data_IF_143797196677
#
_entry.id   IF_143797196677
#
_cell.length_a   1.000
_cell.length_b   1.000
_cell.length_c   1.000
_cell.angle_alpha   90.00
_cell.angle_beta   90.00
_cell.angle_gamma   90.00
#
_symmetry.space_group_name_H-M   'P 1'
#
loop_
_entity.id
_entity.type
_entity.pdbx_description
1 polymer ?
#
# COMPACT_ATOMS: atom_id res chain seq x y z
N UNK A 1 -7.49 15.21 0.13
CA UNK A 1 -6.90 14.04 0.83
C UNK A 1 -7.40 14.29 2.53
N UNK A 2 -7.72 13.11 2.74
CA UNK A 2 -8.87 13.60 4.19
C UNK A 2 -8.18 12.71 5.22
N UNK A 3 -8.06 13.22 6.29
CA UNK A 3 -7.26 12.24 7.82
C UNK A 3 -8.48 11.40 8.22
N UNK A 4 -8.23 10.03 8.36
CA UNK A 4 -8.82 9.24 9.03
C UNK A 4 -8.07 8.70 10.63
N UNK A 5 -8.61 8.27 11.83
CA UNK A 5 -8.32 7.25 12.52
C UNK A 5 -8.58 6.14 12.18
N UNK A 6 -8.47 4.85 12.53
CA UNK A 6 -8.17 3.48 12.15
C UNK A 6 -9.51 3.47 12.64
N UNK A 7 -10.07 3.56 13.61
CA UNK A 7 -11.63 3.33 14.01
C UNK A 7 -12.35 3.70 12.90
N UNK A 8 -12.11 4.81 12.38
CA UNK A 8 -12.82 5.42 11.33
C UNK A 8 -12.41 4.99 10.00
N UNK A 9 -11.78 4.75 9.39
CA UNK A 9 -10.51 4.35 8.79
C UNK A 9 -11.06 3.05 7.89
N UNK A 10 -11.50 1.57 8.97
CA UNK A 10 -11.42 0.44 8.63
C UNK A 10 -13.29 0.40 8.20
N UNK A 11 -14.09 1.54 8.83
CA UNK A 11 -15.52 1.47 8.25
C UNK A 11 -15.61 2.41 6.85
N UNK A 12 -14.43 2.56 5.94
CA UNK A 12 -14.74 2.71 4.62
C UNK A 12 -14.84 1.43 3.27
N UNK A 13 -15.56 1.35 2.51
CA UNK A 13 -15.77 0.92 1.70
C UNK A 13 -13.88 0.16 1.23
N UNK A 14 -14.55 -0.84 0.42
CA UNK A 14 -12.63 -1.83 -0.49
C UNK A 14 -12.89 -0.55 -1.85
N UNK A 15 -11.61 -0.64 -1.72
CA UNK A 15 -11.04 -0.04 -3.14
C UNK A 15 -11.06 1.57 -2.85
N UNK A 16 -10.53 1.63 -0.90
CA UNK A 16 -10.06 2.77 -1.12
C UNK A 16 -8.69 2.47 -0.88
N UNK A 17 -8.61 3.98 -1.55
CA UNK A 17 -6.77 4.52 -1.83
C UNK A 17 -5.96 5.48 -0.80
N UNK A 18 -5.44 4.70 0.06
CA UNK A 18 -4.86 5.74 0.65
C UNK A 18 -2.80 5.99 0.95
N UNK A 19 -2.76 6.69 2.02
CA UNK A 19 -1.39 6.33 2.67
C UNK A 19 -1.12 6.45 3.78
N UNK A 20 -0.12 6.18 4.71
CA UNK A 20 -0.12 6.12 6.19
C UNK A 20 0.75 6.95 7.04
N UNK A 21 0.38 7.54 7.89
CA UNK A 21 1.35 8.48 8.77
C UNK A 21 1.52 7.95 10.17
N UNK A 22 2.80 6.91 10.04
CA UNK A 22 2.94 6.09 11.46
C UNK A 22 3.09 7.21 12.59
N UNK A 23 2.84 6.37 13.89
CA UNK A 23 2.63 6.30 15.12
C UNK A 23 3.47 7.72 15.62
N UNK A 24 5.17 7.42 15.15
CA UNK A 24 6.63 8.40 15.49
C UNK A 24 6.84 9.37 14.42
N UNK A 25 6.07 10.67 14.19
CA UNK A 25 6.90 11.98 13.64
C UNK A 25 6.98 11.47 12.60
N UNK A 26 6.64 10.73 11.63
CA UNK A 26 7.26 10.04 10.44
C UNK A 26 6.42 11.11 9.11
N UNK A 27 7.40 11.19 8.01
CA UNK A 27 5.53 11.61 6.84
C UNK A 27 5.15 10.85 6.43
N UNK A 28 4.28 11.58 5.97
CA UNK A 28 3.14 9.97 4.77
C UNK A 28 3.83 9.77 3.73
N UNK A 29 3.35 8.05 3.82
CA UNK A 29 3.98 7.25 3.18
C UNK A 29 3.39 6.43 2.61
N UNK A 30 3.76 5.62 1.86
CA UNK A 30 3.14 4.64 0.70
C UNK A 30 2.03 4.98 0.01
N UNK A 31 1.45 3.98 -0.74
CA UNK A 31 0.10 4.11 -1.50
C UNK A 31 -0.52 2.57 -1.74
N UNK A 32 -1.78 2.65 -0.80
CA UNK A 32 -1.98 1.50 -0.61
C UNK A 32 -3.48 1.35 -1.32
N UNK A 33 -4.35 0.35 -1.05
CA UNK A 33 -5.33 -0.04 -1.34
C UNK A 33 -5.99 -1.25 -0.50
N UNK A 34 -7.35 -0.71 0.02
CA UNK A 34 -7.73 -1.57 1.06
C UNK A 34 -8.42 -1.81 0.09
N UNK A 35 -8.04 -3.60 0.41
CA UNK A 35 -9.08 -4.65 -0.66
C UNK A 35 -10.81 -5.23 -0.57
N UNK A 36 -10.46 -5.22 1.22
CA UNK A 36 -11.66 -6.17 2.08
C UNK A 36 -12.13 -4.93 3.05
N UNK A 37 -13.57 -4.74 2.82
CA UNK A 37 -14.25 -4.44 3.91
C UNK A 37 -13.45 -4.93 5.41
N UNK A 38 -13.47 -4.43 6.37
CA UNK A 38 -13.20 -4.82 7.72
C UNK A 38 -14.57 -5.33 8.39
N UNK A 39 -14.21 -6.73 8.73
CA UNK A 39 -15.19 -7.05 10.05
C UNK A 39 -15.39 -6.10 10.78
N UNK A 40 -16.29 -6.09 11.72
CA UNK A 40 -16.81 -4.79 12.88
C UNK A 40 -16.27 -5.50 13.83
N UNK A 41 -15.76 -7.09 13.82
CA UNK A 41 -15.11 -7.84 15.04
C UNK A 41 -13.20 -7.33 15.06
N UNK A 42 -13.43 -7.57 13.95
CA UNK A 42 -11.83 -7.05 14.12
C UNK A 42 -11.23 -5.80 13.40
N UNK A 43 -9.96 -5.34 14.03
CA UNK A 43 -9.39 -4.06 13.68
C UNK A 43 -8.46 -4.01 12.84
N UNK A 44 -8.93 -5.32 12.03
CA UNK A 44 -8.11 -5.66 10.77
C UNK A 44 -8.82 -5.80 9.10
N UNK A 45 -7.82 -5.25 8.51
CA UNK A 45 -8.50 -5.63 6.74
C UNK A 45 -7.46 -5.49 6.16
N UNK A 46 -7.66 -6.41 4.88
CA UNK A 46 -6.81 -6.47 3.81
C UNK A 46 -6.53 -5.29 3.15
N UNK A 47 -4.65 -5.28 2.90
CA UNK A 47 -4.42 -3.76 2.28
C UNK A 47 -3.57 -4.34 0.53
N UNK A 48 -3.80 -3.56 -0.52
CA UNK A 48 -2.65 -4.19 -1.60
C UNK A 48 -1.84 -3.10 -1.67
N UNK A 49 -0.60 -3.12 -1.35
CA UNK A 49 0.55 -2.39 -1.17
C UNK A 49 0.43 -1.59 -2.95
N UNK A 50 0.99 -0.79 -3.06
CA UNK A 50 0.76 0.11 -4.66
C UNK A 50 2.19 0.52 -5.00
N UNK A 51 3.25 0.80 -4.11
CA UNK A 51 4.58 0.89 -4.17
C UNK A 51 5.61 -0.47 -3.49
N UNK A 52 6.27 -0.29 -4.30
CA UNK A 52 7.63 -1.61 -4.14
C UNK A 52 7.84 -2.51 -3.27
N UNK A 53 7.46 -2.23 -2.00
CA UNK A 53 7.80 -3.30 -1.01
C UNK A 53 6.93 -4.79 -0.98
N UNK A 54 5.16 -4.44 -1.50
CA UNK A 54 5.61 -5.91 -1.77
C UNK A 54 5.28 -6.36 -3.41
N UNK A 55 6.17 -6.00 -3.92
CA UNK A 55 6.11 -6.61 -5.49
C UNK A 55 7.14 -7.21 -5.74
N UNK A 56 7.41 -8.23 -4.56
CA UNK A 56 8.32 -9.47 -4.87
C UNK A 56 7.62 -10.80 -5.19
N UNK A 57 7.66 -11.78 -6.23
CA UNK A 57 7.75 -12.64 -6.58
C UNK A 57 7.18 -13.40 -5.55
N UNK A 58 6.36 -14.71 -5.86
CA UNK A 58 6.21 -15.38 -4.70
C UNK A 58 7.48 -16.31 -4.42
N UNK A 59 7.48 -17.01 -3.13
CA UNK A 59 8.79 -17.63 -2.46
C UNK A 59 9.74 -16.41 -1.41
N UNK A 60 9.62 -15.16 -1.75
CA UNK A 60 9.37 -14.68 -0.39
C UNK A 60 8.47 -14.45 0.41
N UNK A 61 9.24 -15.56 2.08
CA UNK A 61 8.88 -14.98 2.96
C UNK A 61 8.59 -14.51 4.13
N UNK A 62 9.88 -13.50 4.09
CA UNK A 62 10.07 -12.97 5.78
C UNK A 62 11.63 -11.65 4.91
N UNK A 63 11.87 -11.01 5.95
CA UNK A 63 12.03 -10.11 5.52
C UNK A 63 13.97 -9.86 4.77
N UNK A 64 14.38 -10.60 5.55
CA UNK A 64 15.80 -11.55 5.33
C UNK A 64 15.47 -12.02 3.57
N UNK A 65 14.95 -12.99 3.45
CA UNK A 65 14.35 -12.87 1.52
C UNK A 65 14.22 -12.04 0.94
N UNK A 66 13.43 -11.12 1.21
CA UNK A 66 13.49 -9.71 0.44
C UNK A 66 14.04 -9.40 0.59
N UNK A 67 15.14 -9.07 1.39
CA UNK A 67 16.65 -8.44 1.36
C UNK A 67 17.40 -8.79 0.35
N UNK A 68 17.75 -10.31 0.50
CA UNK A 68 18.61 -11.14 -0.19
C UNK A 68 17.86 -11.18 -1.59
N UNK A 69 16.89 -10.71 -2.02
CA UNK A 69 16.43 -10.83 -3.63
C UNK A 69 16.29 -9.55 -3.81
N UNK A 70 16.87 -8.54 -3.06
CA UNK A 70 16.89 -6.95 -3.69
C UNK A 70 18.17 -7.15 -3.97
N UNK A 71 19.31 -7.71 -3.11
CA UNK A 71 20.37 -7.60 -3.23
C UNK A 71 20.92 -8.32 -4.31
N UNK A 72 20.48 -8.72 -4.93
CA UNK A 72 20.55 -10.37 -6.16
C UNK A 72 20.06 -9.43 -7.13
N UNK A 73 19.11 -8.58 -6.80
CA UNK A 73 18.66 -7.81 -8.42
C UNK A 73 19.96 -6.86 -8.55
N UNK A 74 20.10 -5.92 -7.31
CA UNK A 74 20.98 -5.11 -7.54
C UNK A 74 22.49 -5.33 -7.94
N UNK A 75 22.97 -6.46 -7.43
CA UNK A 75 24.20 -7.12 -7.89
C UNK A 75 23.98 -7.38 -9.32
N UNK A 76 23.13 -7.89 -10.05
CA UNK A 76 23.03 -8.73 -11.21
C UNK A 76 22.61 -7.79 -12.19
N UNK A 77 21.98 -6.57 -11.77
CA UNK A 77 20.99 -5.57 -12.50
C UNK A 77 19.50 -6.46 -13.48
N UNK A 78 18.80 -7.06 -12.56
CA UNK A 78 18.29 -7.91 -13.86
C UNK A 78 16.69 -7.01 -13.45
N UNK A 79 16.20 -6.86 -14.34
CA UNK A 79 14.59 -6.54 -14.52
C UNK A 79 13.90 -8.09 -13.57
N UNK A 80 13.14 -6.80 -13.41
CA UNK A 80 11.98 -7.65 -12.85
C UNK A 80 10.29 -6.87 -12.56
N UNK A 81 9.11 -7.64 -12.20
CA UNK A 81 7.90 -6.77 -12.25
C UNK A 81 7.35 -7.01 -10.49
N UNK A 82 7.21 -5.87 -10.61
CA UNK A 82 5.73 -5.79 -9.56
C UNK A 82 4.74 -6.81 -9.10
N UNK A 83 4.84 -7.15 -8.18
CA UNK A 83 3.05 -8.13 -7.83
C UNK A 83 2.29 -6.99 -7.29
N UNK A 84 1.44 -6.57 -8.21
CA UNK A 84 -0.02 -5.97 -7.42
C UNK A 84 -1.11 -6.81 -7.02
N UNK A 85 -0.85 -7.95 -6.64
CA UNK A 85 -1.45 -8.97 -6.55
C UNK A 85 -1.66 -10.14 -5.00
N UNK A 86 -0.38 -9.18 -4.05
CA UNK A 86 0.29 -9.84 -3.28
C UNK A 86 -0.27 -9.11 -2.02
N UNK A 87 -1.67 -9.17 -1.51
CA UNK A 87 -2.32 -8.33 -0.84
C UNK A 87 -1.86 -9.08 0.69
N UNK A 88 -1.91 -7.83 1.60
CA UNK A 88 -1.27 -8.21 3.37
C UNK A 88 -2.31 -8.13 4.36
N UNK A 89 -2.38 -8.40 5.30
CA UNK A 89 -3.07 -8.08 6.10
C UNK A 89 -2.42 -6.67 7.18
N UNK A 90 -3.36 -5.72 7.44
CA UNK A 90 -2.75 -4.54 8.41
C UNK A 90 -2.74 -4.66 9.88
N UNK A 91 -1.50 -4.71 10.23
CA UNK A 91 -1.19 -5.21 11.49
C UNK A 91 -2.19 -4.45 12.70
N UNK A 92 -2.57 -5.76 13.52
CA UNK A 92 -3.79 -5.77 14.36
C UNK A 92 -2.84 -4.37 15.54
N UNK A 93 -1.67 -4.31 15.47
CA UNK A 93 -1.08 -3.65 17.25
C UNK A 93 -1.08 -2.36 16.78
N UNK A 94 -0.90 -1.83 14.97
CA UNK A 94 -1.23 -0.56 15.05
C UNK A 94 -2.33 0.83 15.43
N UNK A 95 -2.71 0.81 16.20
CA UNK A 95 -4.48 1.19 16.14
C UNK A 95 -4.04 2.83 16.35
N UNK A 96 -2.97 3.37 16.02
CA UNK A 96 -2.69 4.98 16.67
C UNK A 96 -2.13 5.64 15.08
N UNK A 97 -1.80 4.86 14.10
CA UNK A 97 -1.49 5.24 12.76
C UNK A 97 -2.86 6.16 12.08
N UNK A 98 -2.45 7.23 11.64
CA UNK A 98 -3.19 7.89 11.00
C UNK A 98 -3.41 7.66 9.53
N UNK A 99 -4.13 7.28 8.80
CA UNK A 99 -4.18 7.12 7.83
C UNK A 99 -5.11 8.12 6.87
N UNK A 100 -4.32 8.62 5.30
CA UNK A 100 -4.66 9.51 4.24
C UNK A 100 -5.21 8.83 3.18
N UNK A 101 -6.17 9.82 3.55
CA UNK A 101 -7.63 9.02 1.90
C UNK A 101 -7.16 9.70 1.11
N UNK A 102 -7.01 9.54 0.30
CA UNK A 102 -6.95 9.66 -1.63
C UNK A 102 -8.14 10.36 -1.58
N UNK A 103 -8.66 11.29 -1.72
CA UNK A 103 -10.04 11.83 -2.71
C UNK A 103 -10.32 11.23 -4.14
N UNK A 104 -11.33 11.68 -4.50
CA UNK A 104 -11.77 11.39 -6.28
C UNK A 104 -10.74 12.29 -6.54
N UNK A 105 -10.01 13.91 -6.50
CA UNK A 105 -9.72 14.29 -7.30
C UNK A 105 -8.50 14.03 -7.11
N UNK A 106 -7.83 13.53 -6.33
CA UNK A 106 -6.12 12.86 -5.91
C UNK A 106 -6.05 11.74 -6.86
N UNK A 107 -7.06 10.66 -6.53
CA UNK A 107 -6.97 9.57 -7.59
C UNK A 107 -6.76 10.20 -9.05
N UNK A 108 -7.97 11.05 -9.84
CA UNK A 108 -8.22 11.66 -10.85
C UNK A 108 -6.07 11.86 -11.59
N UNK A 109 -5.95 12.66 -10.64
CA UNK A 109 -4.69 13.36 -10.68
C UNK A 109 -3.20 12.11 -11.12
N UNK A 110 -3.40 11.36 -10.60
CA UNK A 110 -2.42 10.40 -10.28
C UNK A 110 -2.64 9.26 -11.59
N UNK A 111 -4.16 9.07 -11.81
CA UNK A 111 -4.35 8.16 -12.87
C UNK A 111 -3.76 9.15 -14.37
N UNK A 112 -4.11 10.53 -14.07
CA UNK A 112 -3.64 11.35 -15.56
C UNK A 112 -2.10 11.15 -15.73
N UNK A 113 -1.33 11.26 -14.83
CA UNK A 113 0.17 11.07 -15.00
C UNK A 113 0.25 9.57 -15.05
N UNK A 114 0.11 8.81 -14.37
CA UNK A 114 0.15 7.27 -14.82
C UNK A 114 -0.72 6.97 -16.59
N UNK A 115 -1.35 7.79 -16.94
CA UNK A 115 -1.55 7.65 -18.30
C UNK A 115 -1.03 8.44 -19.34
N UNK A 116 -0.42 9.85 -19.01
CA UNK A 116 1.10 9.96 -19.47
C UNK A 116 1.92 9.02 -19.66
N UNK A 117 2.37 8.64 -18.36
CA UNK A 117 3.48 7.54 -18.88
C UNK A 117 3.44 6.39 -19.45
N UNK A 118 2.36 6.03 -19.76
CA UNK A 118 2.14 5.12 -20.51
C UNK A 118 1.53 5.09 -22.20
N UNK A 119 1.97 6.90 -22.58
CA UNK A 119 1.42 7.51 -23.88
C UNK A 119 0.29 7.70 -23.94
N UNK A 120 -0.47 7.45 -23.21
CA UNK A 120 -2.04 7.72 -23.56
C UNK A 120 -3.04 8.93 -23.33
N UNK A 121 -3.69 9.61 -23.69
CA UNK A 121 -3.77 10.96 -23.86
C UNK A 121 -5.29 11.05 -22.93
#
# INVERSE_FOLDING_TARGET
MKLYKKQDFIKLPAMTIYSKIPTHFELCEGLFCKTSSADEYTNDFVEQNLISECGFPNGINDGMDALDYQMDLRDKFKDFRTDLECAGRDGMFEDEDTFVVWDKQDITKLRDYLNLALGEK
#
